data_IF_591375287117
#
_entry.id   IF_591375287117
#
_cell.length_a   1.000
_cell.length_b   1.000
_cell.length_c   1.000
_cell.angle_alpha   90.00
_cell.angle_beta   90.00
_cell.angle_gamma   90.00
#
_symmetry.space_group_name_H-M   'P 1'
#
loop_
_entity.id
_entity.type
_entity.pdbx_description
1 polymer ?
#
# COMPACT_ATOMS: atom_id res chain seq x y z
N UNK A 1 -8.78 13.46 27.22
CA UNK A 1 -9.00 13.51 25.23
C UNK A 1 -7.59 12.97 24.98
N UNK A 2 -7.35 11.60 24.63
CA UNK A 2 -6.39 10.86 24.45
C UNK A 2 -6.30 11.15 23.04
N UNK A 3 -5.48 11.72 22.37
CA UNK A 3 -4.62 12.18 20.97
C UNK A 3 -3.61 10.82 21.14
N UNK A 4 -4.83 9.70 19.84
CA UNK A 4 -4.56 8.56 19.86
C UNK A 4 -3.33 8.98 18.42
N UNK A 5 -2.37 8.30 18.82
CA UNK A 5 -1.07 8.72 17.61
C UNK A 5 -1.74 7.55 16.86
N UNK A 6 -1.68 8.57 15.65
CA UNK A 6 -2.06 8.03 14.35
C UNK A 6 -0.75 7.35 13.11
N UNK A 7 -0.36 6.62 13.40
CA UNK A 7 0.16 5.65 12.61
C UNK A 7 0.04 5.64 11.40
N UNK A 8 1.08 6.49 10.72
CA UNK A 8 1.57 6.46 9.17
C UNK A 8 2.59 5.38 8.63
N UNK A 9 2.09 4.35 7.38
CA UNK A 9 3.26 3.44 7.11
C UNK A 9 3.34 3.71 5.50
N UNK A 10 4.42 3.25 4.92
CA UNK A 10 5.11 3.83 3.40
C UNK A 10 5.13 2.10 3.56
N UNK A 11 4.70 2.10 2.03
CA UNK A 11 5.39 0.76 1.14
C UNK A 11 6.07 1.24 0.21
N UNK A 12 7.30 0.43 -0.50
CA UNK A 12 7.95 0.90 -2.11
C UNK A 12 7.18 -0.22 -2.69
N UNK A 13 7.74 -0.45 -4.19
CA UNK A 13 7.08 -1.38 -4.89
C UNK A 13 7.64 -2.30 -4.53
N UNK A 14 6.78 -3.36 -3.55
CA UNK A 14 6.94 -4.92 -3.15
C UNK A 14 7.50 -5.55 -3.97
N UNK A 15 8.31 -6.68 -4.18
CA UNK A 15 8.41 -7.52 -5.30
C UNK A 15 8.91 -7.13 -6.54
N UNK A 16 9.14 -6.45 -7.18
CA UNK A 16 9.52 -5.46 -8.61
C UNK A 16 10.35 -5.32 -8.76
N UNK A 17 11.85 -4.72 -7.97
CA UNK A 17 12.94 -4.52 -7.94
C UNK A 17 13.63 -6.26 -8.62
N UNK A 18 14.59 -6.82 -7.16
CA UNK A 18 15.38 -7.85 -7.82
C UNK A 18 14.62 -8.69 -8.35
N UNK A 19 13.32 -9.00 -7.38
CA UNK A 19 12.52 -9.93 -8.09
C UNK A 19 12.13 -10.14 -9.28
N UNK A 20 11.88 -9.44 -9.77
CA UNK A 20 11.19 -8.68 -11.40
C UNK A 20 9.86 -9.06 -10.93
N UNK A 21 9.05 -9.42 -10.00
CA UNK A 21 7.82 -9.75 -10.02
C UNK A 21 6.64 -8.87 -11.16
N UNK A 22 5.42 -9.59 -11.81
CA UNK A 22 4.95 -8.42 -12.49
C UNK A 22 4.44 -7.64 -11.49
N UNK A 23 4.45 -6.38 -12.46
CA UNK A 23 4.47 -4.89 -11.50
C UNK A 23 2.80 -4.83 -10.86
N UNK A 24 2.23 -5.20 -12.14
CA UNK A 24 0.71 -5.13 -12.41
C UNK A 24 0.10 -5.62 -11.56
N UNK A 25 0.66 -7.30 -10.96
CA UNK A 25 0.21 -8.40 -9.62
C UNK A 25 0.48 -7.65 -8.83
N UNK A 26 1.87 -7.36 -8.83
CA UNK A 26 2.44 -6.83 -7.38
C UNK A 26 1.81 -6.08 -6.79
N UNK A 27 0.99 -4.66 -7.16
CA UNK A 27 0.50 -3.70 -6.98
C UNK A 27 -1.01 -4.18 -6.50
N UNK A 28 -1.97 -4.59 -7.37
CA UNK A 28 -2.79 -5.24 -7.05
C UNK A 28 -2.93 -6.18 -5.61
N UNK A 29 -2.31 -6.88 -5.31
CA UNK A 29 -1.87 -7.69 -4.03
C UNK A 29 -1.63 -6.90 -3.12
N UNK A 30 -0.59 -5.89 -2.87
CA UNK A 30 -0.34 -5.25 -1.92
C UNK A 30 -1.23 -4.39 -1.58
N UNK A 31 -2.08 -3.38 -2.89
CA UNK A 31 -3.45 -2.25 -2.57
C UNK A 31 -4.76 -3.46 -1.78
N UNK A 32 -4.95 -4.44 -2.32
CA UNK A 32 -6.05 -5.67 -1.57
C UNK A 32 -5.61 -6.46 -0.25
N UNK A 33 -4.16 -6.20 -0.02
CA UNK A 33 -4.03 -7.11 1.21
C UNK A 33 -4.18 -5.42 2.34
N UNK A 34 -3.22 -4.52 2.03
CA UNK A 34 -3.52 -3.49 3.04
C UNK A 34 -5.34 -3.08 2.93
N UNK A 35 -6.17 -3.38 1.80
CA UNK A 35 -7.62 -2.99 2.08
C UNK A 35 -8.13 -3.83 3.08
N UNK A 36 -7.77 -4.80 2.93
CA UNK A 36 -8.46 -6.63 3.54
C UNK A 36 -7.57 -6.08 5.30
N UNK A 37 -6.83 -5.65 5.69
CA UNK A 37 -6.01 -5.64 6.77
C UNK A 37 -6.58 -4.49 7.23
N UNK A 38 -7.02 -3.40 6.94
CA UNK A 38 -7.02 -1.95 7.51
C UNK A 38 -9.19 -2.30 7.77
N UNK A 39 -9.76 -2.87 7.07
CA UNK A 39 -10.96 -3.56 7.54
C UNK A 39 -11.05 -4.60 8.72
N UNK A 40 -10.43 -5.54 8.95
CA UNK A 40 -10.41 -6.41 10.04
C UNK A 40 -9.15 -5.85 11.26
N UNK A 41 -8.64 -4.70 11.13
CA UNK A 41 -8.23 -4.02 12.28
C UNK A 41 -8.43 -2.42 12.27
N UNK A 42 -10.03 -2.48 12.64
CA UNK A 42 -10.62 -1.11 13.20
C UNK A 42 -9.81 -0.30 14.09
N UNK A 43 -9.11 -0.99 15.14
CA UNK A 43 -8.63 -0.63 16.67
C UNK A 43 -7.20 -0.47 16.18
N UNK A 44 -6.68 -0.06 15.29
CA UNK A 44 -5.27 -0.40 14.86
C UNK A 44 -4.94 0.99 14.84
N UNK A 45 -3.42 1.41 15.62
CA UNK A 45 -3.03 2.90 15.72
C UNK A 45 -2.84 3.16 14.00
N UNK A 46 -2.65 2.26 12.75
CA UNK A 46 -2.47 2.88 11.41
C UNK A 46 -3.68 3.27 10.88
N UNK A 47 -3.86 4.39 10.49
CA UNK A 47 -4.41 5.02 9.82
C UNK A 47 -4.75 5.54 8.49
N UNK A 48 -3.27 5.50 7.90
CA UNK A 48 -3.25 5.86 6.54
C UNK A 48 -1.63 4.93 6.21
N UNK A 49 -1.65 4.42 4.96
CA UNK A 49 -0.66 3.40 4.00
C UNK A 49 -0.68 4.12 3.04
N UNK A 50 0.59 4.61 2.48
CA UNK A 50 0.92 5.09 1.40
C UNK A 50 2.29 3.92 0.56
N UNK A 51 1.70 4.41 -0.48
CA UNK A 51 2.38 3.42 -1.62
C UNK A 51 3.43 4.21 -2.31
N UNK A 52 4.83 4.31 -1.83
CA UNK A 52 5.98 5.06 -2.44
C UNK A 52 6.27 4.62 -3.57
N UNK A 53 5.67 5.04 -5.09
CA UNK A 53 6.58 4.86 -5.96
C UNK A 53 7.14 5.57 -6.81
N UNK A 54 8.15 4.68 -7.45
CA UNK A 54 9.53 6.02 -8.19
C UNK A 54 8.96 6.38 -9.36
N UNK A 55 8.80 5.76 -10.42
CA UNK A 55 8.49 5.81 -11.48
C UNK A 55 6.79 5.64 -12.22
N UNK A 56 6.87 6.87 -12.86
CA UNK A 56 5.02 7.30 -13.77
C UNK A 56 4.99 6.14 -14.08
N UNK A 57 5.32 4.88 -14.72
CA UNK A 57 4.91 3.34 -14.84
C UNK A 57 4.44 2.94 -13.58
N UNK A 58 4.85 3.10 -12.75
CA UNK A 58 4.09 2.40 -11.30
C UNK A 58 3.37 2.98 -11.21
N UNK A 59 3.18 4.44 -10.98
CA UNK A 59 2.36 5.43 -10.36
C UNK A 59 0.90 5.43 -10.87
N UNK A 60 0.82 4.76 -12.42
CA UNK A 60 -0.38 4.74 -13.22
C UNK A 60 -0.86 3.21 -12.76
N UNK A 61 0.02 2.09 -12.28
CA UNK A 61 -0.73 0.81 -12.13
C UNK A 61 -0.90 0.83 -10.52
N UNK A 62 -0.43 1.55 -9.52
CA UNK A 62 -0.89 1.71 -8.40
C UNK A 62 -2.23 2.35 -8.86
N UNK A 63 -2.61 3.76 -9.04
CA UNK A 63 -3.71 4.11 -9.32
C UNK A 63 -4.80 3.56 -10.03
N UNK A 64 -4.58 2.68 -10.79
CA UNK A 64 -5.52 1.86 -11.39
C UNK A 64 -5.54 0.53 -10.54
N UNK A 65 -4.93 0.06 -9.47
CA UNK A 65 -4.90 -1.30 -8.41
C UNK A 65 -5.80 -0.10 -7.14
N UNK A 66 -5.87 1.20 -7.08
CA UNK A 66 -6.54 2.13 -5.88
C UNK A 66 -8.08 2.57 -6.40
N UNK A 67 -8.33 2.44 -7.57
CA UNK A 67 -9.36 2.82 -8.44
C UNK A 67 -10.59 1.60 -7.74
#
# INVERSE_FOLDING_TARGET
>A
MTDARRGTVAFCCISTGVFRFPKREAARIAVDTVRTWLDGHAGSSVRRVVFDVFGDDDREIYRQALA
#
